data_IF_933269919335
#
_entry.id   IF_933269919335
#
_cell.length_a   1.000
_cell.length_b   1.000
_cell.length_c   1.000
_cell.angle_alpha   90.00
_cell.angle_beta   90.00
_cell.angle_gamma   90.00
#
_symmetry.space_group_name_H-M   'P 1'
#
loop_
_entity.id
_entity.type
_entity.pdbx_description
1 polymer ?
#
# COMPACT_ATOMS: atom_id res chain seq x y z
N UNK A 1 3.68 18.96 6.39
CA UNK A 1 4.62 18.04 5.55
C UNK A 1 4.42 16.43 5.58
N UNK A 2 4.65 15.59 6.76
CA UNK A 2 4.58 14.46 7.62
C UNK A 2 2.80 13.98 6.98
N UNK A 3 1.41 14.36 7.07
CA UNK A 3 0.64 14.69 6.59
C UNK A 3 0.05 14.00 5.60
N UNK A 4 0.72 15.14 4.66
CA UNK A 4 0.39 15.30 3.01
C UNK A 4 1.14 13.89 2.78
N UNK A 5 2.36 13.47 2.71
CA UNK A 5 3.16 12.43 2.11
C UNK A 5 2.55 11.01 2.89
N UNK A 6 1.76 11.15 4.14
CA UNK A 6 1.53 10.27 4.88
C UNK A 6 -0.30 10.07 3.79
N UNK A 7 -0.63 10.87 3.65
CA UNK A 7 -2.23 10.98 2.62
C UNK A 7 -1.49 10.26 1.19
N UNK A 8 -0.63 11.30 0.55
CA UNK A 8 -0.12 10.34 -0.92
C UNK A 8 0.27 9.00 -0.96
N UNK A 9 0.83 8.38 0.09
CA UNK A 9 1.50 7.43 0.55
C UNK A 9 0.05 6.28 0.07
N UNK A 10 -0.84 6.75 0.99
CA UNK A 10 -2.44 5.67 1.16
C UNK A 10 -3.01 6.10 -0.37
N UNK A 11 -2.95 7.33 -0.90
CA UNK A 11 -3.42 7.11 -2.35
C UNK A 11 -2.52 6.41 -3.42
N UNK A 12 -0.67 6.82 -3.37
CA UNK A 12 -0.28 6.38 -4.59
C UNK A 12 -0.48 4.57 -4.15
N UNK A 13 -0.35 4.06 -2.95
CA UNK A 13 -0.90 2.68 -2.45
C UNK A 13 -2.21 2.11 -3.54
N UNK A 14 -3.14 2.59 -3.19
CA UNK A 14 -4.61 2.65 -3.89
C UNK A 14 -4.51 2.14 -5.54
N UNK A 15 -3.37 3.02 -6.06
CA UNK A 15 -3.54 3.23 -7.12
C UNK A 15 -2.08 1.63 -8.00
N UNK A 16 -1.75 0.68 -7.11
CA UNK A 16 -1.13 0.00 -7.81
C UNK A 16 -2.10 -1.03 -8.29
N UNK A 17 -1.12 -1.38 -9.60
CA UNK A 17 -1.92 -2.38 -10.83
C UNK A 17 -1.38 -3.64 -10.51
N UNK A 18 -2.12 -4.39 -10.84
CA UNK A 18 -2.24 -6.33 -10.57
C UNK A 18 -2.89 -6.31 -11.81
N UNK A 19 -1.81 -7.35 -12.50
CA UNK A 19 -2.12 -8.41 -13.46
C UNK A 19 -1.95 -9.68 -13.61
N UNK A 20 -2.80 -10.81 -13.64
CA UNK A 20 -2.55 -11.60 -13.89
C UNK A 20 -3.07 -12.99 -14.92
N UNK A 21 -3.03 -13.85 -15.13
CA UNK A 21 -3.40 -14.73 -16.07
C UNK A 21 -3.87 -13.95 -17.91
N UNK A 22 -4.35 -14.49 -18.63
CA UNK A 22 -4.42 -13.43 -19.98
C UNK A 22 -5.37 -12.58 -19.76
N UNK A 23 -5.57 -12.49 -18.91
CA UNK A 23 -7.27 -11.38 -19.01
C UNK A 23 -7.65 -10.48 -17.48
N UNK A 24 -7.41 -11.02 -16.54
CA UNK A 24 -7.07 -10.46 -15.05
C UNK A 24 -6.42 -9.55 -14.71
N UNK A 25 -7.23 -8.14 -14.57
CA UNK A 25 -6.55 -7.21 -13.74
C UNK A 25 -7.23 -6.77 -12.86
N UNK A 26 -6.84 -5.90 -11.99
CA UNK A 26 -7.27 -4.83 -11.05
C UNK A 26 -6.84 -3.79 -10.60
N UNK A 27 -6.63 -2.83 -10.00
CA UNK A 27 -5.87 -1.90 -8.88
C UNK A 27 -6.57 -2.52 -7.10
N UNK A 28 -5.65 -1.99 -6.76
CA UNK A 28 -5.77 -2.78 -5.30
C UNK A 28 -6.70 -1.83 -4.39
N UNK A 29 -7.33 -1.09 -5.00
CA UNK A 29 -8.24 -0.58 -4.81
C UNK A 29 -9.89 -1.31 -4.95
N UNK A 30 -9.69 -1.81 -6.67
CA UNK A 30 -10.76 -2.70 -6.30
C UNK A 30 -10.93 -4.17 -5.72
N UNK A 31 -9.54 -4.66 -5.75
CA UNK A 31 -9.20 -5.63 -4.96
C UNK A 31 -10.17 -5.82 -3.70
N UNK A 32 -9.49 -4.58 -2.89
CA UNK A 32 -10.11 -4.48 -1.27
C UNK A 32 -11.66 -4.30 -1.73
N UNK A 33 -11.95 -3.54 -2.81
CA UNK A 33 -13.65 -3.53 -2.71
C UNK A 33 -14.36 -4.69 -3.05
N UNK A 34 -13.27 -5.60 -3.81
CA UNK A 34 -13.84 -7.23 -3.78
C UNK A 34 -13.76 -8.16 -2.48
N UNK A 35 -12.59 -8.19 -1.72
CA UNK A 35 -12.25 -8.65 -0.57
C UNK A 35 -13.43 -8.03 0.52
N UNK A 36 -14.28 -6.82 0.51
CA UNK A 36 -15.25 -6.41 1.62
C UNK A 36 -16.44 -7.36 1.14
N UNK A 37 -16.82 -7.35 -0.50
CA UNK A 37 -17.72 -8.18 -0.55
C UNK A 37 -17.66 -9.39 -0.06
N UNK A 38 -17.04 -10.07 -0.29
CA UNK A 38 -16.22 -11.69 -0.39
C UNK A 38 -16.47 -11.85 1.45
N UNK A 39 -15.85 -11.09 2.16
CA UNK A 39 -15.94 -11.32 3.60
C UNK A 39 -17.35 -10.71 3.80
N UNK A 40 -18.44 -10.52 3.67
CA UNK A 40 -19.83 -10.77 3.81
C UNK A 40 -20.63 -11.95 3.79
N UNK A 41 -19.88 -12.79 2.82
CA UNK A 41 -20.32 -14.59 2.10
C UNK A 41 -19.27 -14.97 2.96
N UNK A 42 -17.86 -15.27 2.96
CA UNK A 42 -17.26 -16.02 3.00
C UNK A 42 -15.47 -15.57 3.79
N UNK A 43 -15.64 -15.45 5.13
CA UNK A 43 -14.72 -14.79 5.59
C UNK A 43 -13.21 -15.87 5.80
N UNK A 44 -13.49 -16.94 5.52
CA UNK A 44 -12.22 -17.61 5.57
C UNK A 44 -11.53 -17.77 4.07
N UNK A 45 -12.21 -17.49 2.90
CA UNK A 45 -11.80 -17.28 1.86
C UNK A 45 -11.55 -15.95 1.41
N UNK A 46 -11.61 -15.29 2.31
CA UNK A 46 -11.16 -13.94 2.01
C UNK A 46 -9.36 -13.87 2.34
N UNK A 47 -9.41 -13.75 3.17
CA UNK A 47 -8.48 -13.97 4.70
C UNK A 47 -6.71 -14.70 3.98
N UNK A 48 -6.18 -13.65 3.33
CA UNK A 48 -4.73 -13.89 3.02
C UNK A 48 -3.85 -13.06 3.33
N UNK A 49 -2.71 -13.42 4.07
CA UNK A 49 -1.47 -13.09 4.54
C UNK A 49 -1.09 -11.27 3.55
N UNK A 50 -1.15 -11.67 2.37
CA UNK A 50 -1.03 -10.43 1.58
C UNK A 50 -2.30 -9.65 1.35
N UNK A 51 -3.98 -9.96 1.96
CA UNK A 51 -4.49 -8.69 2.01
C UNK A 51 -4.99 -8.59 3.72
N UNK A 52 -4.34 -9.03 4.54
CA UNK A 52 -4.37 -8.90 5.91
C UNK A 52 -3.42 -7.49 6.33
N UNK A 53 -2.50 -8.14 5.90
CA UNK A 53 -1.06 -7.12 6.14
C UNK A 53 -1.30 -5.93 5.40
N UNK A 54 -1.64 -5.55 4.33
CA UNK A 54 -1.74 -4.44 4.01
C UNK A 54 -3.12 -3.38 4.54
N UNK A 55 -3.91 -4.02 4.67
CA UNK A 55 -5.55 -3.31 5.26
C UNK A 55 -5.40 -3.32 6.56
N UNK A 56 -4.34 -3.56 7.34
CA UNK A 56 -3.70 -3.25 8.71
C UNK A 56 -2.57 -1.66 8.30
N UNK A 57 -2.08 -1.93 7.54
CA UNK A 57 -1.28 -0.83 6.88
C UNK A 57 -1.81 0.36 6.51
N UNK A 58 -3.08 0.44 5.98
CA UNK A 58 -3.85 1.50 5.43
C UNK A 58 -4.42 1.47 6.97
N UNK A 59 -4.81 1.36 7.71
CA UNK A 59 -5.61 1.37 9.32
C UNK A 59 -4.76 2.37 9.59
N UNK A 60 -3.61 1.91 10.50
CA UNK A 60 -2.50 2.73 11.28
C UNK A 60 -2.02 3.67 10.47
N UNK A 61 -1.85 3.68 9.09
CA UNK A 61 -1.73 5.09 8.58
C UNK A 61 -2.82 6.07 8.44
N UNK A 62 -4.13 6.16 8.27
CA UNK A 62 -5.13 6.21 8.47
C UNK A 62 -5.09 7.02 9.66
N UNK A 63 -4.39 6.48 10.78
CA UNK A 63 -5.06 6.68 12.41
C UNK A 63 -4.18 7.90 12.49
N UNK A 64 -2.47 7.67 11.75
CA UNK A 64 -1.55 8.98 12.03
C UNK A 64 -2.17 10.21 10.93
N UNK A 65 -3.30 9.57 10.16
CA UNK A 65 -3.41 11.23 9.73
C UNK A 65 -4.52 11.73 10.63
N UNK A 66 -5.17 11.75 11.64
CA UNK A 66 -5.52 12.60 12.69
C UNK A 66 -5.13 12.40 13.51
N UNK A 67 -3.86 12.13 14.13
CA UNK A 67 -3.17 12.45 14.94
C UNK A 67 -2.25 14.09 15.08
N UNK A 68 -2.29 15.02 15.97
CA UNK A 68 -2.07 16.59 15.99
C UNK A 68 -0.71 16.10 15.10
N UNK A 69 0.39 14.95 15.49
CA UNK A 69 1.69 14.66 15.40
C UNK A 69 1.62 13.65 14.85
N UNK A 70 2.00 13.14 13.78
CA UNK A 70 1.81 11.47 13.05
C UNK A 70 3.33 11.06 14.05
N UNK A 71 2.70 9.86 14.51
CA UNK A 71 3.51 8.95 15.21
C UNK A 71 4.40 8.08 14.38
N UNK A 72 5.69 8.31 14.63
CA UNK A 72 6.75 8.13 14.02
C UNK A 72 6.55 6.35 13.83
N UNK A 73 6.56 5.78 14.87
CA UNK A 73 6.39 3.89 15.02
C UNK A 73 5.17 3.50 14.17
N UNK A 74 3.75 3.95 14.01
CA UNK A 74 2.92 3.62 13.94
C UNK A 74 3.07 3.64 12.36
N UNK A 75 3.70 5.25 11.38
CA UNK A 75 4.17 5.63 10.30
C UNK A 75 4.80 4.66 9.76
N UNK A 76 6.07 3.94 10.46
CA UNK A 76 6.73 3.19 9.69
C UNK A 76 6.17 1.46 9.79
N UNK A 77 5.55 1.63 10.79
CA UNK A 77 4.93 0.25 10.81
C UNK A 77 4.28 -0.26 9.69
N UNK A 78 3.26 1.16 9.10
CA UNK A 78 2.37 1.43 8.30
C UNK A 78 3.11 1.14 6.58
N UNK A 79 3.81 1.82 6.45
CA UNK A 79 4.60 1.76 5.45
C UNK A 79 5.21 0.14 5.60
N UNK A 80 5.95 -0.48 6.46
CA UNK A 80 6.53 -1.53 6.05
C UNK A 80 5.24 -2.86 5.97
N UNK A 81 3.91 -2.51 5.83
CA UNK A 81 2.64 -3.26 5.80
C UNK A 81 2.60 -3.01 4.41
N UNK A 82 2.30 -2.13 4.22
CA UNK A 82 2.38 -1.42 2.63
C UNK A 82 3.32 -2.13 1.81
N UNK A 83 4.84 -1.82 2.46
CA UNK A 83 6.06 -1.90 1.47
C UNK A 83 6.09 -2.81 0.71
N UNK A 84 5.71 -4.03 1.95
CA UNK A 84 5.79 -5.60 1.65
C UNK A 84 4.76 -5.94 0.50
N UNK A 85 3.54 -5.80 0.10
CA UNK A 85 2.81 -5.83 -0.77
C UNK A 85 3.14 -5.14 -1.82
N UNK A 86 3.80 -3.94 -1.98
CA UNK A 86 4.07 -3.19 -3.00
C UNK A 86 5.81 -3.75 -3.82
N UNK A 87 6.37 -4.39 -2.86
CA UNK A 87 7.33 -4.80 -3.50
C UNK A 87 7.26 -6.09 -4.08
N UNK A 88 5.67 -6.99 -3.89
CA UNK A 88 5.52 -8.26 -4.59
C UNK A 88 4.89 -7.78 -5.39
N UNK A 89 4.77 -7.11 -5.73
CA UNK A 89 4.00 -6.53 -7.18
C UNK A 89 4.80 -5.73 -7.67
N UNK A 90 5.50 -5.35 -7.73
CA UNK A 90 6.91 -4.57 -8.15
C UNK A 90 7.68 -6.03 -8.91
N UNK A 91 8.29 -6.77 -7.86
CA UNK A 91 8.98 -7.86 -8.42
C UNK A 91 7.67 -8.48 -9.57
N UNK A 92 6.46 -9.02 -9.18
CA UNK A 92 6.23 -9.53 -10.19
C UNK A 92 5.89 -8.97 -11.33
N UNK A 93 5.63 -7.53 -11.10
CA UNK A 93 5.58 -6.55 -12.64
C UNK A 93 6.87 -7.04 -13.85
N UNK A 94 8.18 -7.06 -12.72
CA UNK A 94 9.74 -6.82 -13.35
C UNK A 94 9.81 -8.56 -13.99
N UNK A 95 9.65 -9.28 -12.77
CA UNK A 95 9.84 -10.82 -13.54
C UNK A 95 8.57 -11.15 -15.07
N UNK A 96 7.59 -10.76 -14.96
CA UNK A 96 6.55 -10.61 -16.23
C UNK A 96 6.67 -9.77 -16.95
N UNK A 97 7.82 -9.01 -17.04
CA UNK A 97 7.89 -8.17 -17.98
C UNK A 97 6.78 -7.06 -18.52
N UNK A 98 6.23 -6.72 -16.90
CA UNK A 98 4.66 -5.82 -17.24
C UNK A 98 5.35 -4.46 -16.74
N UNK A 99 5.25 -3.30 -17.80
CA UNK A 99 5.51 -1.69 -17.58
C UNK A 99 4.38 -1.48 -16.92
N UNK A 100 3.19 -1.53 -17.20
CA UNK A 100 2.00 -1.33 -16.56
C UNK A 100 2.30 -1.50 -15.56
N UNK A 101 2.69 -2.59 -14.77
CA UNK A 101 2.12 -2.84 -12.91
C UNK A 101 3.77 -2.27 -12.55
N UNK A 102 4.75 -2.42 -13.23
CA UNK A 102 5.90 -1.80 -12.95
C UNK A 102 5.63 -0.12 -12.98
N UNK A 103 5.42 0.82 -13.63
CA UNK A 103 4.93 2.03 -13.57
C UNK A 103 3.63 2.47 -12.52
N UNK A 104 3.05 1.81 -12.33
CA UNK A 104 1.82 1.91 -11.24
C UNK A 104 2.52 2.00 -9.63
N UNK A 105 3.62 0.99 -9.14
CA UNK A 105 3.89 1.22 -8.24
C UNK A 105 5.30 1.84 -8.07
N UNK A 106 5.44 2.47 -8.60
CA UNK A 106 6.36 3.18 -8.96
C UNK A 106 6.50 4.67 -7.87
N UNK A 107 5.34 5.55 -8.60
CA UNK A 107 5.03 6.63 -7.11
C UNK A 107 4.48 6.21 -5.54
N UNK A 108 4.31 4.96 -5.36
CA UNK A 108 4.30 4.90 -3.97
C UNK A 108 5.44 4.69 -3.43
N UNK A 109 6.71 4.23 -4.14
CA UNK A 109 7.92 4.29 -3.25
C UNK A 109 8.82 5.45 -3.57
N UNK A 110 8.80 6.30 -4.85
CA UNK A 110 8.87 7.52 -4.61
C UNK A 110 8.62 8.49 -3.75
N UNK A 111 7.29 8.56 -3.19
CA UNK A 111 6.38 8.62 -2.24
C UNK A 111 6.78 8.42 -0.68
N UNK A 112 7.43 6.94 -0.50
CA UNK A 112 7.70 6.64 0.41
C UNK A 112 9.18 6.82 1.07
N UNK A 113 10.00 6.92 0.19
CA UNK A 113 11.31 7.50 0.42
C UNK A 113 11.41 8.84 0.67
N UNK A 114 10.60 9.67 0.38
CA UNK A 114 10.40 11.43 0.87
C UNK A 114 10.33 11.08 2.04
N UNK A 115 9.08 10.42 2.27
CA UNK A 115 8.08 10.45 4.18
C UNK A 115 9.42 9.55 4.74
N UNK A 116 10.02 8.79 4.65
CA UNK A 116 11.57 8.37 5.28
C UNK A 116 12.43 9.26 5.62
N UNK A 117 12.39 10.06 4.38
CA UNK A 117 13.84 11.28 4.61
C UNK A 117 13.13 12.60 5.59
N UNK A 118 12.42 12.92 5.15
CA UNK A 118 11.57 13.67 6.12
C UNK A 118 11.27 13.61 7.68
N UNK A 119 11.27 12.10 8.19
CA UNK A 119 10.98 11.68 8.96
C UNK A 119 12.97 11.60 10.01
N UNK A 120 13.67 11.11 8.72
CA UNK A 120 15.26 12.06 9.29
C UNK A 120 15.44 12.87 9.65
N UNK A 121 15.33 13.98 8.94
CA UNK A 121 15.97 15.32 9.38
C UNK A 121 14.88 15.82 10.47
N UNK A 122 13.75 15.52 10.63
CA UNK A 122 13.28 15.93 12.25
C UNK A 122 13.78 15.46 13.16
N UNK A 123 14.66 14.01 13.16
CA UNK A 123 14.82 13.55 14.36
C UNK A 123 16.58 14.01 14.19
N UNK A 124 17.04 15.01 13.88
CA UNK A 124 18.41 15.79 14.03
C UNK A 124 17.89 17.06 14.51
#
# INVERSE_FOLDING_TARGET
>A
MKKLLTFLLILTFHFGYLEWGENNSSFIFEAEAEIFKKVGSNVLSAVHPLTVIPLIGIILLIITLFQPQPNKRLTFIGLACLGILMAVILLVGILGLNYKVVLSVIPFWIVAIFLIFTYRKSNK
#
